data_IF_364001716692
#
_entry.id   IF_364001716692
#
_cell.length_a   1.000
_cell.length_b   1.000
_cell.length_c   1.000
_cell.angle_alpha   90.00
_cell.angle_beta   90.00
_cell.angle_gamma   90.00
#
_symmetry.space_group_name_H-M   'P 1'
#
loop_
_entity.id
_entity.type
_entity.pdbx_description
1 polymer ?
#
# COMPACT_ATOMS: atom_id res chain seq x y z
N UNK A 1 -0.89 28.14 12.58
CA UNK A 1 -0.45 28.11 13.76
C UNK A 1 0.22 30.15 14.30
N UNK A 2 -0.13 30.68 14.82
CA UNK A 2 0.77 31.93 15.53
C UNK A 2 1.07 31.90 16.85
N UNK A 3 1.91 32.38 17.39
CA UNK A 3 2.57 32.68 18.52
C UNK A 3 2.78 34.17 18.82
N UNK A 4 2.61 34.94 19.99
CA UNK A 4 3.04 36.19 20.09
C UNK A 4 3.11 36.26 21.55
N UNK A 5 4.94 36.76 21.67
CA UNK A 5 5.16 37.09 23.12
C UNK A 5 4.91 38.61 23.08
N UNK A 6 4.27 39.47 24.06
CA UNK A 6 4.37 40.57 24.57
C UNK A 6 5.03 41.11 25.91
N UNK A 7 5.64 42.55 25.71
CA UNK A 7 6.29 42.82 26.59
C UNK A 7 6.17 44.68 26.81
N UNK A 8 6.82 45.32 27.11
CA UNK A 8 5.69 46.75 27.68
C UNK A 8 6.07 47.66 26.69
N UNK A 9 7.21 47.62 25.43
CA UNK A 9 7.74 48.09 24.68
C UNK A 9 7.53 47.76 23.12
N UNK A 10 6.91 46.37 23.14
CA UNK A 10 6.05 45.81 22.01
C UNK A 10 6.12 44.70 21.96
N UNK A 11 6.17 44.11 20.82
CA UNK A 11 6.07 42.24 21.19
C UNK A 11 7.03 41.46 19.71
N UNK A 12 7.15 40.07 19.95
CA UNK A 12 7.58 39.51 19.14
C UNK A 12 6.84 38.32 18.89
N UNK A 13 6.59 37.82 17.63
CA UNK A 13 5.52 37.15 16.78
C UNK A 13 6.14 36.24 16.00
N UNK A 14 5.77 35.19 15.72
CA UNK A 14 5.82 33.97 15.01
C UNK A 14 4.93 33.01 14.29
N UNK A 15 4.79 33.30 13.02
CA UNK A 15 3.83 32.57 12.49
C UNK A 15 3.86 31.49 10.98
N UNK A 16 3.75 30.43 11.63
CA UNK A 16 3.68 29.32 10.91
C UNK A 16 2.27 28.50 10.04
N UNK A 17 2.20 28.34 9.12
CA UNK A 17 1.38 27.49 8.02
C UNK A 17 2.35 26.44 7.33
N UNK A 18 1.11 25.14 7.46
CA UNK A 18 1.28 24.25 6.49
C UNK A 18 0.09 24.26 6.09
N UNK A 19 0.12 23.04 5.13
CA UNK A 19 -1.03 22.23 3.97
C UNK A 19 -0.79 21.66 3.45
N UNK A 20 -1.22 20.04 3.68
CA UNK A 20 -0.83 19.21 2.66
C UNK A 20 -2.04 18.68 1.88
N UNK A 21 -2.10 18.08 0.99
CA UNK A 21 -2.82 17.65 -0.26
C UNK A 21 -1.69 16.27 -0.67
N UNK A 22 -2.44 15.19 -0.58
CA UNK A 22 -2.05 14.05 -1.70
C UNK A 22 -3.19 13.23 -2.33
N UNK A 23 -2.98 12.53 -3.13
CA UNK A 23 -3.81 11.59 -3.72
C UNK A 23 -2.74 10.46 -3.79
N UNK A 24 -3.52 9.49 -3.25
CA UNK A 24 -2.79 7.92 -3.70
C UNK A 24 -3.53 7.22 -4.67
N UNK A 25 -2.32 5.98 -5.64
CA UNK A 25 -2.60 5.02 -5.97
C UNK A 25 -2.58 3.82 -5.72
N UNK A 26 -2.55 3.08 -5.35
CA UNK A 26 -2.58 1.43 -4.69
C UNK A 26 -2.40 0.45 -5.53
N UNK A 27 -1.50 0.03 -6.42
CA UNK A 27 -1.71 -0.83 -7.67
C UNK A 27 -1.34 -2.27 -7.10
N UNK A 28 -1.99 -3.12 -7.43
CA UNK A 28 -1.88 -4.32 -6.49
C UNK A 28 -2.22 -5.60 -7.56
N UNK A 29 -1.68 -7.06 -7.04
CA UNK A 29 -1.89 -7.90 -7.78
C UNK A 29 -2.02 -8.90 -6.85
N UNK A 30 -3.33 -9.83 -7.31
CA UNK A 30 -3.56 -10.93 -6.93
C UNK A 30 -3.41 -12.03 -7.47
N UNK A 31 -2.25 -13.50 -7.10
CA UNK A 31 -1.75 -14.39 -7.36
C UNK A 31 -3.12 -15.80 -7.23
N UNK A 32 -3.24 -16.35 -8.14
CA UNK A 32 -4.40 -17.56 -7.76
C UNK A 32 -3.72 -18.70 -8.16
N UNK A 33 -3.74 -19.76 -7.58
CA UNK A 33 -2.98 -21.26 -8.08
C UNK A 33 -3.95 -22.08 -7.31
N UNK A 34 -4.74 -22.73 -8.31
CA UNK A 34 -5.63 -23.75 -8.69
C UNK A 34 -5.05 -25.33 -8.51
N UNK A 35 -5.20 -26.14 -7.61
CA UNK A 35 -4.56 -27.55 -7.76
C UNK A 35 -5.10 -28.81 -7.08
N UNK A 36 -5.64 -29.44 -8.06
CA UNK A 36 -4.98 -30.21 -9.65
C UNK A 36 -6.15 -28.93 -10.44
N UNK A 37 -5.69 -29.40 -11.51
CA UNK A 37 -6.63 -28.47 -12.78
C UNK A 37 -7.22 -29.42 -13.56
N UNK A 38 -6.79 -30.81 -13.67
CA UNK A 38 -7.17 -31.98 -14.23
C UNK A 38 -7.41 -33.20 -12.91
N UNK A 39 -8.61 -33.78 -12.67
CA UNK A 39 -8.53 -34.95 -12.16
C UNK A 39 -9.14 -36.09 -12.87
N UNK A 40 -8.79 -36.93 -13.13
CA UNK A 40 -9.40 -38.47 -13.26
C UNK A 40 -9.70 -39.00 -11.91
N UNK A 41 -10.87 -39.90 -12.05
CA UNK A 41 -11.31 -40.70 -10.75
C UNK A 41 -11.45 -41.78 -11.15
N UNK A 42 -10.48 -43.07 -11.04
CA UNK A 42 -11.42 -44.24 -11.90
C UNK A 42 -11.66 -44.92 -10.65
N UNK A 43 -12.59 -45.86 -10.25
CA UNK A 43 -12.89 -46.61 -9.21
C UNK A 43 -13.99 -47.29 -9.05
N UNK A 44 -14.31 -48.15 -7.78
CA UNK A 44 -15.63 -48.41 -7.71
C UNK A 44 -16.61 -48.11 -6.44
N UNK A 45 -15.97 -47.51 -6.07
CA UNK A 45 -16.50 -46.58 -4.74
C UNK A 45 -16.49 -44.97 -5.01
N UNK A 46 -17.34 -44.34 -4.46
CA UNK A 46 -17.41 -42.99 -5.11
C UNK A 46 -16.11 -42.44 -3.63
N UNK A 47 -15.61 -41.85 -3.67
CA UNK A 47 -14.36 -41.35 -3.28
C UNK A 47 -14.66 -40.01 -3.60
N UNK A 48 -15.15 -39.64 -2.48
CA UNK A 48 -14.85 -37.73 -1.86
C UNK A 48 -13.62 -37.08 -2.45
N UNK A 49 -13.59 -36.23 -3.42
CA UNK A 49 -12.51 -35.55 -3.54
C UNK A 49 -12.71 -33.78 -3.48
N UNK A 50 -11.32 -33.16 -3.41
CA UNK A 50 -11.62 -31.43 -3.55
C UNK A 50 -10.31 -31.60 -4.37
N UNK A 51 -10.45 -29.89 -4.36
CA UNK A 51 -9.78 -29.19 -5.07
C UNK A 51 -9.00 -28.61 -4.23
N UNK A 52 -7.93 -28.03 -4.12
CA UNK A 52 -7.08 -26.35 -3.65
C UNK A 52 -7.20 -25.38 -3.94
N UNK A 53 -7.27 -24.26 -3.67
CA UNK A 53 -6.81 -22.70 -4.18
C UNK A 53 -6.13 -22.46 -3.55
N UNK A 54 -5.17 -21.56 -3.74
CA UNK A 54 -4.21 -20.71 -2.96
C UNK A 54 -4.42 -19.91 -3.29
N UNK A 55 -4.78 -18.54 -2.98
CA UNK A 55 -4.77 -17.27 -3.09
C UNK A 55 -3.53 -16.30 -2.49
N UNK A 56 -2.89 -15.72 -2.97
CA UNK A 56 -1.70 -14.84 -2.44
C UNK A 56 -2.24 -13.39 -3.20
N UNK A 57 -1.69 -12.23 -2.30
CA UNK A 57 -1.52 -11.00 -2.91
C UNK A 57 -0.53 -10.04 -2.64
N UNK A 58 0.03 -9.15 -3.45
CA UNK A 58 1.09 -8.20 -3.21
C UNK A 58 0.66 -6.49 -3.97
N UNK A 59 0.71 -5.65 -3.52
CA UNK A 59 1.21 -4.46 -3.72
C UNK A 59 2.41 -4.34 -4.62
N UNK A 60 2.41 -3.24 -5.48
CA UNK A 60 3.40 -3.49 -6.95
C UNK A 60 3.81 -2.03 -6.92
N UNK A 61 5.04 -1.72 -7.92
CA UNK A 61 4.68 -0.26 -8.74
C UNK A 61 4.06 -0.68 -9.56
N UNK A 62 3.55 0.12 -10.07
CA UNK A 62 2.43 0.45 -10.86
C UNK A 62 2.95 1.44 -12.28
N UNK A 63 3.80 1.04 -12.84
CA UNK A 63 4.31 2.24 -13.83
C UNK A 63 3.04 2.63 -14.75
N UNK A 64 3.39 3.70 -16.05
CA UNK A 64 2.44 4.05 -16.59
C UNK A 64 1.40 3.18 -17.52
N UNK A 65 2.34 2.07 -18.04
CA UNK A 65 1.81 1.16 -18.64
C UNK A 65 1.46 -0.47 -18.18
N UNK A 66 1.51 0.02 -16.48
CA UNK A 66 0.33 -0.90 -15.87
C UNK A 66 -0.87 -0.05 -15.68
N UNK A 67 -1.01 1.03 -15.55
CA UNK A 67 -2.20 1.78 -15.63
C UNK A 67 -3.34 2.51 -16.80
N UNK A 68 -2.10 2.10 -17.79
CA UNK A 68 -2.84 1.66 -19.26
C UNK A 68 -2.84 0.65 -19.11
N UNK A 69 -2.58 -0.58 -19.36
CA UNK A 69 -2.85 -2.01 -19.42
C UNK A 69 -4.26 -2.42 -18.42
N UNK A 70 -4.44 -1.59 -17.22
CA UNK A 70 -5.43 -1.39 -16.51
C UNK A 70 -6.75 -0.92 -17.01
N UNK A 71 -6.81 -0.03 -18.59
CA UNK A 71 -7.76 0.31 -18.79
C UNK A 71 -7.74 1.77 -18.47
N UNK A 72 -7.14 2.05 -17.63
CA UNK A 72 -6.85 3.89 -17.03
C UNK A 72 -6.95 4.72 -18.73
N UNK A 73 -7.83 5.69 -18.62
CA UNK A 73 -7.49 7.06 -19.16
C UNK A 73 -6.50 7.33 -19.50
N UNK A 74 -5.37 7.78 -20.68
CA UNK A 74 -4.51 8.60 -20.34
C UNK A 74 -4.23 9.65 -19.87
N UNK A 75 -5.27 10.66 -20.08
CA UNK A 75 -5.65 11.68 -18.73
C UNK A 75 -5.33 11.86 -17.48
N UNK A 76 -5.37 10.14 -17.27
CA UNK A 76 -5.58 9.75 -15.91
C UNK A 76 -4.58 8.97 -14.89
N UNK A 77 -3.23 8.72 -16.36
CA UNK A 77 -2.12 8.09 -15.89
C UNK A 77 -1.11 8.65 -14.91
N UNK A 78 -1.35 10.20 -15.41
CA UNK A 78 -0.19 10.71 -14.14
C UNK A 78 1.13 10.70 -14.11
N UNK A 79 1.63 9.84 -15.48
CA UNK A 79 2.63 9.28 -15.76
C UNK A 79 3.48 8.22 -14.93
N UNK A 80 2.47 7.90 -13.97
CA UNK A 80 2.66 6.45 -13.06
C UNK A 80 2.77 6.87 -12.02
N UNK A 81 2.88 7.57 -11.32
CA UNK A 81 2.89 8.33 -10.57
C UNK A 81 1.97 8.55 -9.06
N UNK A 82 2.32 6.87 -8.17
CA UNK A 82 1.04 6.33 -7.18
C UNK A 82 1.08 7.01 -6.22
N UNK A 83 1.85 8.10 -5.71
CA UNK A 83 1.38 9.28 -5.03
C UNK A 83 2.13 10.73 -5.06
N UNK A 84 0.61 11.84 -5.61
CA UNK A 84 0.96 13.06 -5.62
C UNK A 84 0.67 13.07 -4.42
N UNK A 85 1.61 14.14 -4.36
CA UNK A 85 1.92 15.07 -2.73
C UNK A 85 2.11 16.71 -2.95
N UNK A 86 0.74 17.60 -2.80
CA UNK A 86 0.89 18.58 -2.46
C UNK A 86 1.11 19.68 -1.09
N UNK A 87 2.87 19.82 -0.91
CA UNK A 87 3.20 20.41 0.66
C UNK A 87 3.26 22.03 -0.09
N UNK A 88 2.48 22.52 1.09
CA UNK A 88 2.78 24.21 1.42
C UNK A 88 3.05 24.55 2.63
N UNK A 89 4.17 25.19 2.62
CA UNK A 89 4.86 25.75 4.52
C UNK A 89 5.00 27.19 3.70
N UNK A 90 4.66 27.63 5.23
CA UNK A 90 4.88 29.32 5.36
C UNK A 90 5.48 29.23 6.77
N UNK A 91 6.45 30.81 6.53
CA UNK A 91 6.90 30.72 7.93
C UNK A 91 7.02 32.91 7.78
N UNK A 92 7.17 33.36 9.06
CA UNK A 92 6.79 34.69 9.25
C UNK A 92 7.24 34.85 10.52
N UNK A 93 7.28 36.13 10.57
CA UNK A 93 7.96 36.79 11.85
C UNK A 93 8.13 38.03 11.97
N UNK A 94 7.48 38.62 13.69
CA UNK A 94 7.84 40.21 13.05
C UNK A 94 8.35 40.21 14.85
N UNK A 95 9.37 41.36 15.10
CA UNK A 95 9.65 42.01 16.76
C UNK A 95 9.99 43.03 16.58
N UNK A 96 8.61 43.96 17.20
CA UNK A 96 8.56 45.14 17.56
C UNK A 96 9.06 45.49 18.84
N UNK A 97 9.85 46.83 19.14
CA UNK A 97 10.18 47.12 20.35
C UNK A 97 10.45 48.18 20.28
N UNK A 98 9.90 48.99 21.36
CA UNK A 98 10.37 50.68 21.73
C UNK A 98 8.96 51.05 20.71
N UNK A 99 8.13 50.70 20.28
CA UNK A 99 6.98 50.81 19.27
C UNK A 99 7.83 50.87 18.22
N UNK A 100 8.71 50.36 17.30
CA UNK A 100 9.63 49.97 16.16
C UNK A 100 9.59 49.13 15.46
N UNK A 101 9.60 48.66 14.70
CA UNK A 101 9.18 47.67 13.95
C UNK A 101 10.81 47.20 13.43
N UNK A 102 11.50 46.35 13.95
CA UNK A 102 13.08 46.04 13.83
C UNK A 102 13.15 45.16 12.79
N UNK A 103 12.23 44.07 12.89
CA UNK A 103 12.27 42.95 12.07
C UNK A 103 11.10 42.29 11.97
N UNK A 104 10.70 42.39 9.96
CA UNK A 104 9.47 42.11 9.67
C UNK A 104 9.50 40.55 8.56
N UNK A 105 9.34 39.85 8.65
CA UNK A 105 8.92 39.06 7.67
C UNK A 105 7.71 38.63 7.38
N UNK A 106 6.69 39.51 6.60
CA UNK A 106 5.24 38.82 6.69
C UNK A 106 5.21 37.21 6.38
N UNK A 107 4.30 36.50 6.87
CA UNK A 107 3.87 34.93 5.79
C UNK A 107 3.91 34.99 5.01
N UNK A 108 5.14 34.19 4.08
CA UNK A 108 4.60 34.07 2.59
C UNK A 108 4.72 32.51 2.95
N UNK A 109 3.77 31.81 1.91
CA UNK A 109 3.36 30.43 2.04
C UNK A 109 4.49 30.08 0.61
N UNK A 110 5.20 28.92 0.30
CA UNK A 110 5.99 28.33 -0.86
C UNK A 110 5.26 26.85 -0.59
N UNK A 111 4.63 26.71 -1.74
CA UNK A 111 4.29 25.64 -2.40
C UNK A 111 5.47 24.94 -2.83
N UNK A 112 5.32 23.46 -2.29
CA UNK A 112 6.62 22.53 -3.97
C UNK A 112 5.31 21.40 -3.82
N UNK A 113 5.25 20.60 -5.03
CA UNK A 113 5.01 19.74 -5.66
C UNK A 113 5.73 18.52 -5.44
N UNK A 114 5.38 17.46 -5.00
CA UNK A 114 6.38 16.37 -4.53
C UNK A 114 5.86 15.22 -5.03
N UNK A 115 6.02 14.41 -6.23
CA UNK A 115 5.42 13.03 -6.75
C UNK A 115 6.82 12.66 -6.91
N UNK A 116 5.90 10.90 -5.90
CA UNK A 116 6.75 9.57 -6.12
C UNK A 116 6.05 8.57 -6.65
N UNK A 117 7.23 8.29 -6.92
CA UNK A 117 6.43 6.27 -7.23
C UNK A 117 6.76 5.91 -5.62
N UNK A 118 6.04 4.81 -5.16
CA UNK A 118 5.88 3.99 -3.66
C UNK A 118 4.72 3.06 -4.15
N UNK A 119 5.85 2.21 -2.95
CA UNK A 119 5.11 0.88 -3.17
C UNK A 119 4.03 1.29 -1.49
N UNK A 120 3.07 1.32 -1.75
CA UNK A 120 1.73 1.25 -0.49
C UNK A 120 2.24 0.37 0.66
N UNK A 121 2.07 0.24 1.64
CA UNK A 121 3.14 -0.27 2.92
C UNK A 121 1.28 -1.64 3.37
N UNK A 122 1.62 -2.38 2.60
CA UNK A 122 1.05 -3.96 3.20
C UNK A 122 1.55 -4.57 4.81
N UNK A 123 1.02 -3.62 5.68
CA UNK A 123 1.63 -4.15 7.18
C UNK A 123 0.71 -3.40 8.13
N UNK A 124 0.58 -4.16 9.00
CA UNK A 124 -0.31 -3.84 10.33
C UNK A 124 0.47 -2.35 11.25
N UNK A 125 2.05 -2.96 10.79
CA UNK A 125 2.65 -1.53 11.67
C UNK A 125 2.50 -0.41 10.60
N UNK A 126 3.20 0.60 11.50
CA UNK A 126 3.37 1.81 10.56
C UNK A 126 4.78 2.15 9.64
N UNK A 127 4.85 2.03 9.11
CA UNK A 127 6.18 2.41 7.63
C UNK A 127 6.22 4.06 7.25
N UNK A 128 7.28 4.49 7.09
CA UNK A 128 7.41 5.62 6.44
C UNK A 128 7.49 5.02 4.88
N UNK A 129 6.78 6.65 4.08
CA UNK A 129 6.07 6.33 3.13
C UNK A 129 6.32 7.40 2.03
N UNK A 130 6.86 8.65 2.70
CA UNK A 130 7.34 9.99 2.17
C UNK A 130 8.25 10.51 3.29
N UNK A 131 9.33 11.69 2.73
CA UNK A 131 10.34 12.28 3.73
C UNK A 131 9.82 13.60 2.57
N UNK A 132 9.39 14.56 3.74
CA UNK A 132 9.55 15.98 2.84
C UNK A 132 10.16 17.05 3.80
N UNK A 133 11.74 17.73 3.53
CA UNK A 133 12.15 18.72 4.49
C UNK A 133 12.49 19.80 3.36
N UNK A 134 11.88 21.47 4.31
CA UNK A 134 12.02 22.46 3.56
C UNK A 134 13.57 22.67 3.62
N UNK A 135 13.85 23.00 2.30
CA UNK A 135 15.46 23.30 1.78
C UNK A 135 15.61 24.42 2.80
N UNK A 136 17.08 24.43 3.40
CA UNK A 136 17.78 25.39 4.57
C UNK A 136 17.58 26.27 3.85
N UNK A 137 18.12 26.70 2.48
CA UNK A 137 17.79 27.84 2.21
C UNK A 137 16.51 28.95 2.02
N UNK A 138 15.43 27.83 1.77
CA UNK A 138 14.28 28.40 2.58
C UNK A 138 14.02 28.95 3.97
N UNK A 139 14.26 27.76 4.63
CA UNK A 139 14.36 28.27 5.91
C UNK A 139 15.52 29.08 6.72
N UNK A 140 16.43 29.82 6.18
CA UNK A 140 17.72 30.48 6.56
C UNK A 140 18.43 29.93 7.50
N UNK A 141 18.50 28.61 7.45
CA UNK A 141 19.20 27.32 8.53
C UNK A 141 20.22 27.30 8.17
N UNK A 142 21.36 27.59 6.83
CA UNK A 142 22.49 27.26 6.61
C UNK A 142 23.25 28.25 7.49
N UNK A 143 24.84 27.72 7.63
CA UNK A 143 25.58 28.30 8.26
C UNK A 143 27.41 28.31 7.83
N UNK A 144 27.71 28.77 6.86
CA UNK A 144 28.96 28.90 6.60
C UNK A 144 29.99 29.36 7.29
N UNK A 145 31.23 28.87 7.78
CA UNK A 145 31.85 29.63 8.82
C UNK A 145 33.38 29.33 8.00
N UNK A 146 33.82 29.30 6.83
CA UNK A 146 34.61 28.62 6.08
C UNK A 146 35.54 27.34 6.58
N UNK A 147 35.71 27.09 7.48
CA UNK A 147 36.27 25.66 7.93
C UNK A 147 35.39 24.19 8.21
N UNK A 148 34.22 24.89 8.73
CA UNK A 148 33.01 24.16 9.02
C UNK A 148 31.42 24.70 9.01
N UNK A 149 30.70 23.89 8.41
CA UNK A 149 29.46 24.72 8.36
C UNK A 149 28.30 24.13 8.07
N UNK A 150 26.90 23.87 8.31
CA UNK A 150 26.21 23.41 8.85
C UNK A 150 24.61 23.86 8.36
N UNK A 151 23.54 23.09 8.62
CA UNK A 151 21.83 23.34 8.27
C UNK A 151 21.16 22.92 8.84
N UNK A 152 20.07 23.30 8.68
CA UNK A 152 18.95 22.68 9.75
C UNK A 152 17.35 22.63 8.81
N UNK A 153 16.80 21.90 8.55
CA UNK A 153 15.90 21.54 7.97
C UNK A 153 14.60 21.04 8.77
N UNK A 154 13.84 21.42 8.85
CA UNK A 154 12.64 21.27 9.22
C UNK A 154 11.47 20.23 8.25
N UNK A 155 11.17 19.10 8.47
CA UNK A 155 10.40 18.37 7.73
C UNK A 155 9.05 17.53 8.14
N UNK A 156 8.49 16.96 7.64
CA UNK A 156 7.62 16.11 7.63
C UNK A 156 7.58 14.70 7.30
N UNK A 157 7.60 13.38 7.60
CA UNK A 157 7.51 12.23 7.29
C UNK A 157 6.36 11.71 7.12
N UNK A 158 5.78 11.34 5.96
CA UNK A 158 4.24 10.53 5.87
C UNK A 158 4.39 9.04 6.32
N UNK A 159 4.19 8.80 6.88
CA UNK A 159 3.67 7.20 7.17
C UNK A 159 2.55 6.67 7.45
N UNK A 160 2.37 5.21 6.83
CA UNK A 160 1.29 4.57 6.97
C UNK A 160 1.39 3.28 7.41
N UNK A 161 0.10 2.75 7.08
CA UNK A 161 0.12 1.00 7.78
C UNK A 161 -1.34 0.76 6.74
N UNK A 162 -1.46 -0.59 6.36
CA UNK A 162 -2.18 -1.08 5.35
C UNK A 162 -2.90 -2.28 4.89
N UNK A 163 -3.67 -2.76 4.49
CA UNK A 163 -4.26 -3.81 4.38
C UNK A 163 -5.15 -4.18 3.35
N UNK A 164 -5.28 -5.07 2.33
CA UNK A 164 -5.96 -5.43 1.51
C UNK A 164 -7.10 -5.95 1.73
N UNK A 165 -8.13 -6.41 1.29
CA UNK A 165 -9.05 -6.95 1.75
C UNK A 165 -9.81 -7.26 0.30
N UNK A 166 -10.52 -8.77 0.34
CA UNK A 166 -11.29 -9.39 -0.92
C UNK A 166 -11.84 -10.08 -0.23
N UNK A 167 -13.06 -10.37 -1.59
CA UNK A 167 -14.12 -11.48 -1.35
C UNK A 167 -13.83 -12.70 -1.88
N UNK A 168 -13.92 -13.79 -1.55
CA UNK A 168 -13.56 -15.32 -2.26
C UNK A 168 -14.61 -15.88 -2.37
N UNK A 169 -15.04 -16.86 -3.57
CA UNK A 169 -16.04 -17.87 -3.61
C UNK A 169 -15.64 -18.99 -4.20
N UNK A 170 -15.62 -19.94 -3.65
CA UNK A 170 -15.13 -21.21 -4.68
C UNK A 170 -16.43 -21.36 -5.60
N UNK A 171 -16.07 -22.33 -6.92
CA UNK A 171 -17.24 -22.40 -7.85
C UNK A 171 -17.24 -24.11 -8.25
N UNK A 172 -18.01 -24.34 -8.20
CA UNK A 172 -18.39 -25.93 -9.30
C UNK A 172 -19.61 -25.49 -10.41
N UNK A 173 -19.22 -26.25 -11.71
CA UNK A 173 -19.93 -25.68 -12.68
C UNK A 173 -20.97 -24.42 -12.60
N UNK A 174 -20.09 -23.21 -12.78
CA UNK A 174 -20.19 -22.13 -12.40
C UNK A 174 -21.28 -21.56 -10.97
N UNK A 175 -22.18 -22.77 -10.23
CA UNK A 175 -22.48 -22.11 -9.30
C UNK A 175 -21.09 -22.11 -7.35
N UNK A 176 -21.77 -21.14 -6.92
CA UNK A 176 -21.14 -20.86 -5.62
C UNK A 176 -21.32 -22.30 -4.95
N UNK A 177 -20.29 -22.62 -4.31
CA UNK A 177 -19.83 -24.04 -3.47
C UNK A 177 -18.99 -23.69 -2.09
N UNK A 178 -19.32 -24.53 -0.85
CA UNK A 178 -18.73 -23.82 0.25
C UNK A 178 -17.24 -24.43 -0.08
N UNK A 179 -16.74 -23.70 0.69
CA UNK A 179 -15.48 -23.92 0.85
C UNK A 179 -14.55 -23.67 2.05
N UNK A 180 -13.63 -25.00 3.08
CA UNK A 180 -13.36 -24.52 3.74
C UNK A 180 -11.84 -24.21 3.85
N UNK A 181 -11.56 -23.37 5.15
CA UNK A 181 -10.16 -22.87 5.28
C UNK A 181 -10.24 -22.27 7.07
N UNK A 182 -9.29 -22.64 7.65
CA UNK A 182 -8.91 -22.54 8.83
C UNK A 182 -10.02 -23.44 9.49
N UNK A 183 -10.40 -24.24 9.33
CA UNK A 183 -11.80 -25.20 9.67
C UNK A 183 -13.07 -24.81 9.88
N UNK A 184 -13.06 -23.55 8.82
CA UNK A 184 -14.39 -23.13 8.86
C UNK A 184 -15.35 -23.23 7.42
N UNK A 185 -15.80 -24.10 7.13
CA UNK A 185 -17.14 -24.18 5.54
C UNK A 185 -18.05 -23.17 4.88
N UNK A 186 -17.66 -22.17 4.60
CA UNK A 186 -18.17 -21.20 3.98
C UNK A 186 -18.38 -21.13 2.72
N UNK A 187 -19.70 -20.38 2.00
CA UNK A 187 -19.91 -20.13 0.43
C UNK A 187 -19.07 -19.00 0.02
N UNK A 188 -18.69 -18.50 1.16
CA UNK A 188 -17.79 -16.88 0.70
C UNK A 188 -17.12 -16.49 2.05
N UNK A 189 -15.83 -16.44 1.88
CA UNK A 189 -14.58 -15.96 2.46
C UNK A 189 -14.30 -14.62 2.05
N UNK A 190 -13.96 -13.93 3.53
CA UNK A 190 -13.50 -12.37 3.23
C UNK A 190 -12.08 -12.70 3.50
N UNK A 191 -11.25 -12.28 2.83
CA UNK A 191 -9.78 -11.98 2.90
C UNK A 191 -9.08 -10.98 3.43
N UNK A 192 -8.01 -11.23 4.39
CA UNK A 192 -7.75 -9.61 4.86
C UNK A 192 -5.69 -10.09 4.52
N UNK A 193 -4.86 -8.97 3.97
CA UNK A 193 -3.62 -9.28 3.83
C UNK A 193 -3.09 -7.91 4.73
N UNK A 194 -2.52 -8.13 5.77
CA UNK A 194 -1.87 -7.41 6.31
C UNK A 194 -0.17 -7.42 6.17
N UNK A 195 0.71 -8.43 5.43
CA UNK A 195 1.75 -8.60 5.55
C UNK A 195 1.79 -9.50 3.77
N UNK A 196 2.71 -9.02 3.12
CA UNK A 196 2.60 -9.41 2.18
C UNK A 196 3.59 -11.02 1.70
N UNK A 197 3.05 -11.53 0.79
CA UNK A 197 4.33 -13.32 0.52
C UNK A 197 3.61 -14.54 1.48
N UNK A 198 2.11 -14.12 2.46
CA UNK A 198 1.51 -15.21 3.02
C UNK A 198 0.09 -15.30 1.97
N UNK A 199 0.00 -16.81 1.27
CA UNK A 199 -1.00 -17.00 0.89
C UNK A 199 -1.49 -17.55 1.84
N UNK A 200 -3.17 -17.66 1.26
CA UNK A 200 -4.45 -17.76 1.87
C UNK A 200 -4.67 -19.83 1.20
N UNK A 201 -5.24 -20.88 1.57
CA UNK A 201 -5.55 -21.83 1.35
C UNK A 201 -6.76 -22.34 1.62
N UNK A 202 -7.76 -22.91 -0.06
CA UNK A 202 -9.07 -23.18 0.84
C UNK A 202 -8.91 -24.45 -0.24
N UNK A 203 -10.39 -25.40 0.82
CA UNK A 203 -10.33 -27.07 -0.02
C UNK A 203 -11.63 -26.91 -0.26
N UNK A 204 -12.31 -26.72 -1.45
CA UNK A 204 -13.71 -26.86 -1.88
C UNK A 204 -13.87 -28.94 -2.02
N UNK A 205 -14.97 -29.52 -1.71
CA UNK A 205 -15.33 -31.15 -2.10
C UNK A 205 -15.94 -30.77 -3.36
N UNK A 206 -15.90 -31.36 -4.21
CA UNK A 206 -16.24 -32.14 -5.44
C UNK A 206 -17.04 -32.93 -4.94
N UNK A 207 -18.69 -32.76 -5.00
CA UNK A 207 -19.66 -34.19 -4.84
C UNK A 207 -18.99 -34.74 -6.29
N UNK A 208 -19.44 -36.47 -5.78
CA UNK A 208 -19.29 -37.50 -6.64
C UNK A 208 -21.15 -37.56 -7.10
N UNK A 209 -21.17 -37.71 -8.34
CA UNK A 209 -22.75 -37.64 -8.98
C UNK A 209 -22.95 -38.67 -8.47
N UNK A 210 -24.57 -39.23 -8.48
CA UNK A 210 -24.82 -40.38 -7.66
C UNK A 210 -25.25 -41.25 -9.11
N UNK A 211 -24.57 -41.04 -10.32
CA UNK A 211 -24.92 -42.12 -10.97
C UNK A 211 -23.49 -42.60 -11.86
N UNK A 212 -23.35 -43.69 -11.52
CA UNK A 212 -21.95 -44.07 -11.63
C UNK A 212 -21.41 -45.14 -13.19
N UNK A 213 -22.56 -44.86 -13.64
CA UNK A 213 -22.22 -45.53 -15.17
C UNK A 213 -22.38 -44.56 -16.24
N UNK A 214 -22.41 -43.38 -16.02
CA UNK A 214 -21.61 -42.22 -17.27
C UNK A 214 -20.45 -41.26 -16.55
N UNK A 215 -19.34 -41.28 -17.57
CA UNK A 215 -18.23 -40.23 -17.66
C UNK A 215 -19.07 -38.79 -17.25
N UNK A 216 -19.00 -38.32 -16.19
CA UNK A 216 -19.20 -36.88 -15.81
C UNK A 216 -18.34 -36.13 -16.08
N UNK A 217 -18.48 -34.60 -16.66
CA UNK A 217 -17.10 -34.39 -16.44
C UNK A 217 -17.84 -32.41 -15.95
N UNK A 218 -17.43 -32.03 -14.79
CA UNK A 218 -17.54 -30.85 -13.89
C UNK A 218 -16.60 -30.05 -14.03
N UNK A 219 -16.98 -28.76 -14.13
CA UNK A 219 -15.95 -27.46 -14.01
C UNK A 219 -15.90 -27.27 -12.09
N UNK A 220 -14.68 -26.40 -12.11
CA UNK A 220 -14.45 -25.81 -10.69
C UNK A 220 -13.55 -24.72 -10.93
N UNK A 221 -13.58 -23.99 -10.06
CA UNK A 221 -12.88 -22.55 -10.54
C UNK A 221 -12.64 -21.66 -8.79
N UNK A 222 -13.06 -20.56 -9.26
CA UNK A 222 -12.63 -19.57 -8.32
C UNK A 222 -13.91 -17.92 -8.52
N UNK A 223 -14.00 -17.26 -7.84
CA UNK A 223 -14.56 -15.78 -7.99
C UNK A 223 -13.78 -15.01 -7.23
N UNK A 224 -12.91 -13.95 -7.31
CA UNK A 224 -12.11 -12.90 -6.71
C UNK A 224 -12.56 -11.90 -6.81
N UNK A 225 -13.09 -11.19 -6.37
CA UNK A 225 -13.94 -9.52 -6.03
C UNK A 225 -13.75 -8.84 -4.93
N UNK A 226 -14.68 -7.62 -5.20
CA UNK A 226 -14.14 -6.87 -4.14
C UNK A 226 -13.10 -6.27 -3.26
N UNK A 227 -12.41 -6.39 -3.82
CA UNK A 227 -10.77 -5.72 -3.43
C UNK A 227 -10.92 -4.21 -3.18
N UNK A 228 -10.64 -4.28 -2.00
CA UNK A 228 -10.05 -2.69 -0.97
C UNK A 228 -8.97 -2.97 -0.47
N UNK A 229 -8.26 -1.30 -0.65
CA UNK A 229 -7.05 -1.02 0.17
C UNK A 229 -7.52 -0.25 1.37
N UNK A 230 -7.38 -0.55 2.31
CA UNK A 230 -7.39 0.21 3.71
C UNK A 230 -6.31 1.18 4.50
N UNK A 231 -6.21 1.79 4.30
CA UNK A 231 -5.02 2.59 5.10
C UNK A 231 -5.28 3.76 5.90
N UNK A 232 -4.34 3.62 6.93
CA UNK A 232 -4.10 4.59 7.88
C UNK A 232 -2.95 5.64 7.79
N UNK A 233 -3.10 6.83 7.68
CA UNK A 233 -2.10 7.69 8.00
C UNK A 233 -1.51 8.45 8.56
N UNK A 234 -0.71 9.20 8.93
CA UNK A 234 0.48 10.11 10.06
C UNK A 234 1.20 10.81 9.23
N UNK A 235 1.45 12.01 10.05
CA UNK A 235 2.53 12.75 9.83
C UNK A 235 3.63 12.92 10.95
N UNK A 236 4.62 12.81 11.18
CA UNK A 236 5.82 12.71 11.88
C UNK A 236 6.85 14.03 11.86
N UNK A 237 6.46 15.02 12.04
CA UNK A 237 7.29 15.82 11.95
C UNK A 237 9.06 15.89 12.70
N UNK A 238 9.68 16.33 11.95
CA UNK A 238 11.06 15.85 11.73
C UNK A 238 12.02 17.18 12.21
N UNK A 239 13.49 16.80 12.08
CA UNK A 239 14.74 17.69 11.92
C UNK A 239 15.76 17.39 11.19
N UNK A 240 16.11 17.76 9.96
CA UNK A 240 17.33 17.22 9.62
C UNK A 240 18.36 18.36 9.92
N UNK A 241 19.62 17.68 10.11
CA UNK A 241 20.87 18.84 10.48
C UNK A 241 21.98 17.92 10.03
N UNK A 242 22.47 18.98 8.94
CA UNK A 242 23.71 18.66 8.18
C UNK A 242 24.83 19.39 8.67
N UNK A 243 25.75 18.91 9.37
CA UNK A 243 27.12 19.61 9.55
C UNK A 243 28.29 18.81 8.93
N UNK A 244 29.25 19.84 8.23
CA UNK A 244 30.28 19.54 7.86
C UNK A 244 31.69 20.27 8.51
N UNK A 245 33.01 19.74 8.59
CA UNK A 245 33.94 20.49 8.84
C UNK A 245 35.03 19.86 7.69
N UNK A 246 36.10 20.92 7.84
CA UNK A 246 36.90 20.30 6.89
C UNK A 246 37.97 21.80 5.92
N UNK A 247 39.00 21.37 5.57
CA UNK A 247 40.22 22.30 4.82
C UNK A 247 40.09 21.98 3.58
N UNK A 248 40.20 23.27 2.71
CA UNK A 248 40.73 23.39 1.38
C UNK A 248 42.17 23.02 1.42
N UNK A 249 42.97 22.17 1.06
CA UNK A 249 44.76 22.24 0.92
C UNK A 249 44.64 21.19 -0.18
N UNK A 250 46.31 22.41 -0.86
CA UNK A 250 46.12 22.05 -2.83
C UNK A 250 45.08 21.29 -3.28
N UNK A 251 44.13 22.13 -3.42
CA UNK A 251 42.96 22.29 -4.48
C UNK A 251 41.77 21.33 -3.92
N UNK A 252 42.35 20.08 -2.85
CA UNK A 252 41.56 19.22 -2.61
C UNK A 252 40.58 19.50 -1.36
N UNK A 253 39.65 18.99 -0.90
CA UNK A 253 38.95 18.88 0.13
C UNK A 253 39.12 18.08 1.21
N UNK A 254 39.74 18.28 2.06
CA UNK A 254 39.83 17.25 3.31
C UNK A 254 38.83 17.30 4.47
N UNK A 255 37.83 17.04 4.56
CA UNK A 255 36.58 16.87 5.31
C UNK A 255 35.78 15.86 5.73
N UNK A 256 34.90 16.37 6.46
CA UNK A 256 33.72 15.60 7.40
C UNK A 256 32.54 15.81 7.13
N UNK A 257 31.58 15.32 7.00
CA UNK A 257 29.73 15.32 6.74
C UNK A 257 29.70 14.58 7.82
N UNK A 258 28.76 15.02 8.09
CA UNK A 258 27.73 14.25 9.09
C UNK A 258 26.31 14.79 8.66
N UNK A 259 25.33 14.02 8.45
CA UNK A 259 23.89 14.14 8.09
C UNK A 259 23.05 13.06 9.45
N UNK A 260 22.27 13.81 10.14
CA UNK A 260 21.66 13.41 11.55
C UNK A 260 19.66 13.65 11.12
N UNK A 261 19.42 12.80 11.16
CA UNK A 261 17.66 12.97 11.15
C UNK A 261 16.88 12.42 12.67
N UNK A 262 16.31 13.65 13.26
CA UNK A 262 15.32 13.53 14.48
C UNK A 262 13.81 13.09 13.87
N UNK A 263 13.64 12.28 14.07
CA UNK A 263 11.86 11.89 13.67
C UNK A 263 11.37 12.50 15.32
N UNK A 264 10.25 13.23 15.48
CA UNK A 264 9.87 13.58 16.61
C UNK A 264 8.25 13.27 16.61
N UNK A 265 8.44 11.91 16.96
CA UNK A 265 7.49 10.65 16.99
C UNK A 265 6.31 11.29 18.23
N UNK A 266 6.43 11.77 19.06
CA UNK A 266 5.40 12.37 20.22
C UNK A 266 4.73 13.06 19.46
N UNK A 267 4.57 13.72 18.35
CA UNK A 267 4.07 14.85 17.66
C UNK A 267 3.20 14.22 16.58
N UNK A 268 3.73 13.33 16.48
CA UNK A 268 2.61 12.31 15.26
C UNK A 268 0.99 12.97 15.22
N UNK A 269 0.86 13.27 13.96
CA UNK A 269 -0.83 13.93 13.67
C UNK A 269 -1.07 12.66 12.89
N UNK A 270 -2.17 12.14 13.30
CA UNK A 270 -3.11 10.90 12.66
C UNK A 270 -4.19 12.13 11.63
N UNK A 271 -3.63 11.60 10.33
CA UNK A 271 -4.70 12.01 8.96
C UNK A 271 -5.71 11.34 8.95
N UNK A 272 -5.99 10.08 9.45
CA UNK A 272 -7.04 9.06 9.21
C UNK A 272 -7.31 8.04 8.06
N UNK A 273 -8.21 7.19 8.62
CA UNK A 273 -8.71 6.02 7.48
C UNK A 273 -8.67 6.31 6.36
N UNK A 274 -8.12 6.07 4.61
CA UNK A 274 -8.90 5.93 3.92
C UNK A 274 -9.04 4.33 3.34
N UNK A 275 -10.47 4.25 2.98
CA UNK A 275 -10.57 2.90 2.00
C UNK A 275 -10.67 2.93 0.21
N UNK A 276 -9.88 2.62 0.10
CA UNK A 276 -9.78 2.99 -1.53
C UNK A 276 -10.50 1.35 -2.57
N UNK A 277 -11.76 1.34 -3.16
CA UNK A 277 -11.21 0.12 -3.87
C UNK A 277 -11.39 0.20 -5.23
N UNK A 278 -11.60 0.02 -6.53
CA UNK A 278 -11.97 -0.81 -8.00
C UNK A 278 -11.81 0.82 -8.08
N UNK A 279 -11.18 1.37 -9.40
CA UNK A 279 -11.35 2.56 -10.26
C UNK A 279 -12.13 1.78 -11.56
N UNK A 280 -12.21 3.10 -12.14
CA UNK A 280 -12.76 2.91 -13.98
C UNK A 280 -11.37 2.39 -14.31
N UNK A 281 -12.03 1.29 -15.26
CA UNK A 281 -10.76 0.45 -15.70
C UNK A 281 -10.51 -0.32 -15.09
N UNK A 282 -10.62 -0.87 -13.79
CA UNK A 282 -10.70 -2.44 -13.56
C UNK A 282 -11.75 -3.01 -13.11
N UNK A 283 -11.80 -4.69 -13.86
CA UNK A 283 -13.00 -5.50 -12.92
C UNK A 283 -12.88 -5.36 -11.75
N UNK A 284 -14.14 -4.97 -11.14
CA UNK A 284 -14.81 -5.36 -9.76
C UNK A 284 -14.99 -7.09 -9.64
N UNK A 285 -14.53 -7.92 -10.29
CA UNK A 285 -14.53 -9.22 -10.35
C UNK A 285 -13.88 -9.61 -10.80
N UNK A 286 -13.04 -11.15 -10.62
CA UNK A 286 -12.41 -12.01 -11.39
C UNK A 286 -12.90 -13.26 -11.36
N UNK A 287 -13.34 -14.18 -12.43
CA UNK A 287 -13.86 -15.67 -12.77
C UNK A 287 -13.16 -16.43 -13.51
N UNK A 288 -12.87 -17.18 -12.49
CA UNK A 288 -11.95 -18.49 -13.54
C UNK A 288 -12.73 -19.85 -13.18
N UNK A 289 -12.86 -20.48 -14.20
CA UNK A 289 -13.49 -22.06 -14.55
C UNK A 289 -12.47 -22.82 -14.91
N UNK A 290 -11.24 -22.67 -14.81
CA UNK A 290 -9.90 -23.44 -15.75
C UNK A 290 -9.67 -24.77 -14.96
N UNK A 291 -10.50 -25.16 -13.88
CA UNK A 291 -10.69 -26.21 -13.37
C UNK A 291 -11.55 -27.14 -14.12
N UNK A 292 -10.99 -28.72 -14.56
CA UNK A 292 -12.50 -29.69 -14.97
C UNK A 292 -11.67 -31.24 -14.32
N UNK A 293 -12.54 -31.39 -14.09
CA UNK A 293 -12.83 -33.37 -13.47
C UNK A 293 -13.61 -33.86 -14.25
N UNK A 294 -13.16 -35.25 -14.41
CA UNK A 294 -13.88 -36.47 -15.00
C UNK A 294 -13.96 -37.44 -13.85
N UNK A 295 -15.23 -37.90 -13.84
CA UNK A 295 -15.78 -38.79 -13.03
C UNK A 295 -15.82 -40.18 -13.73
N UNK A 296 -15.59 -41.13 -13.70
CA UNK A 296 -15.93 -42.36 -14.22
C UNK A 296 -15.68 -43.83 -13.02
N UNK A 297 -16.96 -43.79 -12.72
CA UNK A 297 -17.19 -45.18 -11.99
C UNK A 297 -17.57 -46.35 -12.77
N UNK A 298 -16.43 -46.92 -12.23
CA UNK A 298 -15.89 -48.86 -12.90
C UNK A 298 -17.19 -49.67 -12.07
N UNK A 299 -18.32 -50.22 -13.10
CA UNK A 299 -18.91 -51.22 -12.27
C UNK A 299 -17.72 -52.59 -12.10
N UNK A 300 -17.44 -52.75 -10.74
CA UNK A 300 -16.65 -54.38 -10.68
C UNK A 300 -17.60 -55.05 -10.85
N UNK A 301 -16.90 -55.73 -12.26
CA UNK A 301 -17.41 -57.15 -12.48
C UNK A 301 -16.90 -58.07 -10.97
N UNK A 302 -18.21 -58.04 -10.49
CA UNK A 302 -18.09 -59.51 -9.36
C UNK A 302 -18.02 -61.21 -10.71
N UNK A 303 -16.70 -60.92 -10.42
CA UNK A 303 -16.17 -62.78 -11.02
C UNK A 303 -16.61 -63.63 -10.08
N UNK A 304 -17.86 -64.16 -10.12
CA UNK A 304 -18.33 -65.37 -9.80
C UNK A 304 -18.14 -66.42 -10.63
N UNK A 305 -16.35 -67.03 -10.01
CA UNK A 305 -15.75 -67.98 -10.64
C UNK A 305 -16.12 -68.91 -9.19
N UNK A 306 -16.91 -70.00 -9.35
CA UNK A 306 -16.84 -70.76 -8.19
C UNK A 306 -18.06 -71.84 -9.12
N UNK A 307 -17.61 -72.81 -9.70
CA UNK A 307 -18.71 -74.19 -10.08
C UNK A 307 -17.39 -74.91 -10.42
#
# INVERSE_FOLDING_TARGET
>A
WERRWNYASGFFRVSFKAGLGFGVRIPSRATVRMSPQSQLLVGVREQDAAFNTEVSFETVDGDADFYRRAGLASSRVFEGNELVMQATAGFGYKFRALWHDWAHEPLRERGFDYNQNFRAPMSANWSPVAEVFVPPNLTRSEVNLGVMGGSASIGVQLAAKGRVRATYRSLIQGQVAPSMTNNLTRPEHTLEWANPGQPLRFVTALPVPPNPSVTQSRTYGFELGDVHYTTDWSLVPGIRVNFWVGVHAAGEFFGRTFETTVWLDSFRIHLGNTTLGPHDGTTRWRRDEGGRRNFRQSVGAVSNEGG
#
